data_IF_875142982563
#
_entry.id   IF_875142982563
#
_cell.length_a   1.000
_cell.length_b   1.000
_cell.length_c   1.000
_cell.angle_alpha   90.00
_cell.angle_beta   90.00
_cell.angle_gamma   90.00
#
_symmetry.space_group_name_H-M   'P 1'
#
loop_
_entity.id
_entity.type
_entity.pdbx_description
1 polymer ?
#
# COMPACT_ATOMS: atom_id res chain seq x y z
N UNK A 1 2.79 -3.91 -19.49
CA UNK A 1 3.85 -3.85 -18.77
C UNK A 1 4.00 -3.00 -17.72
N UNK A 2 5.03 -3.04 -16.61
CA UNK A 2 4.95 -2.73 -15.31
C UNK A 2 5.91 -2.22 -15.36
N UNK A 3 6.05 -1.49 -13.83
CA UNK A 3 7.35 -0.93 -13.66
C UNK A 3 7.80 -1.23 -12.36
N UNK A 4 9.51 -0.86 -12.08
CA UNK A 4 9.59 -1.24 -10.92
C UNK A 4 9.75 -0.17 -9.87
N UNK A 5 9.44 0.22 -8.77
CA UNK A 5 9.50 1.28 -8.14
C UNK A 5 10.14 0.82 -6.41
N UNK A 6 10.93 1.51 -6.16
CA UNK A 6 11.53 0.95 -4.50
C UNK A 6 10.82 2.05 -3.83
N UNK A 7 10.43 1.39 -2.38
CA UNK A 7 9.66 2.46 -1.54
C UNK A 7 10.81 2.66 -0.22
N UNK A 8 10.61 3.34 0.11
CA UNK A 8 11.58 3.77 1.06
C UNK A 8 10.60 3.45 2.50
N UNK A 9 11.12 3.19 3.58
CA UNK A 9 10.59 2.98 4.99
C UNK A 9 11.07 3.36 5.76
N UNK A 10 10.67 4.40 6.39
CA UNK A 10 11.44 5.10 7.67
C UNK A 10 10.82 4.57 8.63
N UNK A 11 11.91 4.79 9.32
CA UNK A 11 11.98 4.19 10.48
C UNK A 11 10.52 4.09 11.41
N UNK A 12 10.04 5.19 11.55
CA UNK A 12 8.83 5.27 11.91
C UNK A 12 7.42 4.61 11.38
N UNK A 13 7.73 4.04 10.22
CA UNK A 13 6.52 4.21 9.25
C UNK A 13 7.39 1.83 9.24
N UNK A 14 8.12 1.86 9.86
CA UNK A 14 8.36 -0.17 9.87
C UNK A 14 6.86 -0.89 10.61
N UNK A 15 6.39 -0.44 11.33
CA UNK A 15 5.13 -0.91 12.75
C UNK A 15 4.52 -1.15 11.33
N UNK A 16 4.10 0.05 10.41
CA UNK A 16 2.58 0.58 9.68
C UNK A 16 2.95 -0.69 8.39
N UNK A 17 4.27 -0.47 7.99
CA UNK A 17 4.42 -1.73 6.68
C UNK A 17 4.46 -2.98 7.02
N UNK A 18 4.95 -3.49 8.33
CA UNK A 18 4.76 -4.79 9.03
C UNK A 18 3.41 -5.29 8.96
N UNK A 19 2.55 -4.29 8.99
CA UNK A 19 1.06 -4.51 9.39
C UNK A 19 0.71 -4.40 7.77
N UNK A 20 1.21 -4.11 7.19
CA UNK A 20 0.32 -4.23 5.74
C UNK A 20 0.95 -5.58 5.29
N UNK A 21 2.17 -5.95 5.52
CA UNK A 21 2.84 -7.26 4.83
C UNK A 21 1.68 -8.32 5.34
N UNK A 22 1.43 -8.15 6.49
CA UNK A 22 0.55 -9.40 7.02
C UNK A 22 -0.72 -9.44 6.55
N UNK A 23 -1.41 -8.37 6.58
CA UNK A 23 -2.45 -7.78 6.02
C UNK A 23 -2.53 -8.53 4.51
N UNK A 24 -1.62 -8.23 3.36
CA UNK A 24 -1.64 -8.67 2.21
C UNK A 24 -1.14 -10.11 2.72
N UNK A 25 -0.65 -10.78 3.18
CA UNK A 25 -0.18 -12.27 3.04
C UNK A 25 -1.26 -12.77 3.66
N UNK A 26 -2.26 -12.47 4.42
CA UNK A 26 -3.43 -13.30 4.92
C UNK A 26 -4.34 -13.43 4.19
N UNK A 27 -4.17 -12.29 3.19
CA UNK A 27 -5.23 -12.72 2.05
C UNK A 27 -5.06 -12.86 0.80
N UNK A 28 -3.49 -13.37 0.49
CA UNK A 28 -2.80 -14.05 -0.25
C UNK A 28 -2.80 -13.66 -1.32
N UNK A 29 -2.40 -12.06 -1.04
CA UNK A 29 -1.83 -10.91 -2.25
C UNK A 29 -0.49 -10.35 -2.07
N UNK A 30 0.39 -10.05 -3.05
CA UNK A 30 1.08 -9.12 -2.86
C UNK A 30 1.22 -8.21 -2.19
N UNK A 31 1.81 -7.41 -1.85
CA UNK A 31 2.11 -6.04 -1.21
C UNK A 31 2.08 -5.59 -2.08
N UNK A 32 2.78 -5.25 -3.61
CA UNK A 32 2.22 -4.39 -4.56
C UNK A 32 0.76 -4.29 -4.67
N UNK A 33 0.30 -5.37 -4.88
CA UNK A 33 -1.36 -5.31 -4.96
C UNK A 33 -2.40 -4.07 -3.70
N UNK A 34 -1.69 -4.81 -2.42
CA UNK A 34 -2.38 -3.54 -1.40
C UNK A 34 -1.86 -2.52 -1.81
N UNK A 35 -0.70 -2.32 -1.85
CA UNK A 35 -0.65 -1.00 -2.14
C UNK A 35 -1.10 -0.30 -3.27
N UNK A 36 -1.23 -0.71 -4.10
CA UNK A 36 -2.01 -0.29 -5.47
C UNK A 36 -3.64 0.10 -5.16
N UNK A 37 -4.30 -0.92 -4.56
CA UNK A 37 -5.30 -0.43 -4.02
C UNK A 37 -5.94 0.33 -2.69
N UNK A 38 -4.55 0.63 -1.67
CA UNK A 38 -4.91 1.46 -1.09
C UNK A 38 -4.61 2.83 -1.78
N UNK A 39 -3.50 2.78 -2.22
CA UNK A 39 -3.21 4.31 -3.39
C UNK A 39 -4.69 4.80 -4.34
N UNK A 40 -5.33 3.72 -4.75
CA UNK A 40 -6.31 4.03 -5.48
C UNK A 40 -7.41 4.55 -4.89
N UNK A 41 -8.05 3.62 -3.57
CA UNK A 41 -8.88 4.25 -2.66
C UNK A 41 -8.70 5.65 -1.88
N UNK A 42 -7.69 6.09 -1.67
CA UNK A 42 -6.81 7.38 -0.83
C UNK A 42 -7.45 8.60 -2.07
N UNK A 43 -6.94 8.18 -3.43
CA UNK A 43 -7.21 8.74 -3.94
C UNK A 43 -8.62 9.49 -4.86
N UNK A 44 -9.54 8.61 -4.82
CA UNK A 44 -10.60 8.30 -4.60
C UNK A 44 -11.19 9.67 -3.83
N UNK A 45 -10.82 8.80 -2.44
CA UNK A 45 -11.49 9.71 -1.35
C UNK A 45 -10.82 11.08 -1.46
N UNK A 46 -10.08 11.57 -2.02
CA UNK A 46 -9.25 12.89 -2.09
C UNK A 46 -10.19 13.61 -2.98
N UNK A 47 -10.63 12.68 -3.98
CA UNK A 47 -11.41 13.19 -5.21
C UNK A 47 -12.69 13.91 -4.58
N UNK A 48 -13.17 12.86 -3.93
CA UNK A 48 -14.76 13.06 -3.13
C UNK A 48 -14.91 14.05 -2.27
N UNK A 49 -13.84 14.69 -2.15
CA UNK A 49 -13.82 15.79 -1.21
C UNK A 49 -13.70 17.43 -1.65
N UNK A 50 -14.38 17.20 -2.94
CA UNK A 50 -15.02 18.53 -3.14
C UNK A 50 -16.02 19.55 -2.55
#
# INVERSE_FOLDING_TARGET
>A
MGMHKAVYVRDEDVALWQQAEAYAKARRMPVSGLIMAALERYLADEDDDR
#
